data_IF_460343486699
#
_entry.id   IF_460343486699
#
_cell.length_a   1.000
_cell.length_b   1.000
_cell.length_c   1.000
_cell.angle_alpha   90.00
_cell.angle_beta   90.00
_cell.angle_gamma   90.00
#
_symmetry.space_group_name_H-M   'P 1'
#
loop_
_entity.id
_entity.type
_entity.pdbx_description
1 polymer ?
#
# COMPACT_ATOMS: atom_id res chain seq x y z
N UNK A 1 -17.57 15.24 38.23
CA UNK A 1 -17.25 15.67 37.41
C UNK A 1 -15.95 15.62 36.29
N UNK A 2 -14.91 15.22 36.84
CA UNK A 2 -13.45 14.85 36.37
C UNK A 2 -13.94 13.68 35.57
N UNK A 3 -14.47 12.47 35.70
CA UNK A 3 -14.25 11.30 34.34
C UNK A 3 -14.54 11.77 33.46
N UNK A 4 -15.94 12.78 33.05
CA UNK A 4 -16.22 13.63 31.85
C UNK A 4 -15.40 14.51 30.84
N UNK A 5 -14.75 14.93 31.96
CA UNK A 5 -13.53 16.23 30.87
C UNK A 5 -12.29 15.26 30.87
N UNK A 6 -11.83 14.65 31.32
CA UNK A 6 -10.90 13.08 30.88
C UNK A 6 -11.56 12.56 29.27
N UNK A 7 -12.70 11.95 29.48
CA UNK A 7 -13.33 11.58 27.94
C UNK A 7 -12.98 12.52 27.02
N UNK A 8 -14.19 14.05 27.61
CA UNK A 8 -14.03 15.08 26.32
C UNK A 8 -13.02 15.28 26.06
N UNK A 9 -11.58 15.38 26.39
CA UNK A 9 -10.29 15.63 26.48
C UNK A 9 -9.70 14.73 25.07
N UNK A 10 -10.14 13.40 25.54
CA UNK A 10 -9.69 12.59 24.31
C UNK A 10 -10.45 12.14 22.97
N UNK A 11 -11.15 12.75 23.11
CA UNK A 11 -12.88 12.42 21.87
C UNK A 11 -12.71 13.93 21.32
N UNK A 12 -12.05 15.25 22.02
CA UNK A 12 -12.13 16.70 21.04
C UNK A 12 -10.96 16.87 20.59
N UNK A 13 -9.71 15.98 20.50
CA UNK A 13 -8.63 16.47 19.58
C UNK A 13 -8.83 15.32 18.65
N UNK A 14 -8.90 15.76 16.95
CA UNK A 14 -8.91 15.70 15.71
C UNK A 14 -7.99 14.14 15.98
N UNK A 15 -6.57 14.38 15.77
CA UNK A 15 -5.27 13.37 15.70
C UNK A 15 -5.68 12.26 16.51
N UNK A 16 -6.03 12.48 17.87
CA UNK A 16 -6.35 11.63 18.48
C UNK A 16 -7.29 10.60 18.39
N UNK A 17 -8.50 10.75 18.18
CA UNK A 17 -9.52 10.17 17.40
C UNK A 17 -9.37 9.42 16.12
N UNK A 18 -8.69 10.24 15.57
CA UNK A 18 -8.31 9.68 13.66
C UNK A 18 -7.43 8.48 14.30
N UNK A 19 -6.04 8.42 15.23
CA UNK A 19 -5.02 7.46 15.29
C UNK A 19 -6.07 6.25 16.21
N UNK A 20 -7.02 6.49 16.77
CA UNK A 20 -7.74 5.61 17.49
C UNK A 20 -8.66 4.42 16.66
N UNK A 21 -9.31 5.52 15.68
CA UNK A 21 -9.98 4.87 14.47
C UNK A 21 -8.73 4.25 13.68
N UNK A 22 -7.79 4.38 13.39
CA UNK A 22 -6.84 3.83 12.68
C UNK A 22 -6.38 2.10 12.99
N UNK A 23 -6.21 2.63 14.37
CA UNK A 23 -5.56 1.65 15.23
C UNK A 23 -6.45 0.19 14.92
N UNK A 24 -8.00 0.95 15.90
CA UNK A 24 -9.41 -0.25 15.33
C UNK A 24 -9.01 -0.85 13.66
N UNK A 25 -8.82 0.08 12.89
CA UNK A 25 -9.03 -0.68 11.42
C UNK A 25 -7.92 -1.86 11.11
N UNK A 26 -7.19 -0.99 11.96
CA UNK A 26 -5.19 -2.06 11.16
C UNK A 26 -5.65 -3.29 12.51
N UNK A 27 -6.70 -3.14 13.49
CA UNK A 27 -6.60 -4.48 13.63
C UNK A 27 -7.65 -5.17 13.46
N UNK A 28 -9.01 -4.90 12.98
CA UNK A 28 -10.06 -5.68 12.91
C UNK A 28 -9.80 -5.89 11.22
N UNK A 29 -9.45 -5.30 10.47
CA UNK A 29 -9.37 -5.46 8.42
C UNK A 29 -8.13 -6.76 8.59
N UNK A 30 -9.05 -7.95 8.03
CA UNK A 30 -8.16 -9.08 8.23
C UNK A 30 -7.40 -8.93 6.64
N UNK A 31 -5.96 -9.10 6.94
CA UNK A 31 -4.84 -8.07 5.39
C UNK A 31 -5.14 -9.73 4.55
N UNK A 32 -5.49 -10.81 4.82
CA UNK A 32 -5.56 -11.49 3.70
C UNK A 32 -5.97 -11.46 2.59
N UNK A 33 -7.05 -10.86 2.35
CA UNK A 33 -7.78 -10.60 1.35
C UNK A 33 -7.50 -9.43 0.67
N UNK A 34 -6.81 -8.60 1.34
CA UNK A 34 -6.56 -6.77 0.88
C UNK A 34 -5.72 -6.95 -0.32
N UNK A 35 -4.76 -7.88 -0.51
CA UNK A 35 -4.42 -7.67 -1.65
C UNK A 35 -4.93 -8.04 -2.43
N UNK A 36 -5.82 -8.39 -3.12
CA UNK A 36 -6.68 -9.04 -3.98
C UNK A 36 -7.53 -7.50 -4.28
N UNK A 37 -8.39 -6.93 -3.44
CA UNK A 37 -9.29 -5.75 -3.26
C UNK A 37 -8.60 -4.29 -3.15
N UNK A 38 -7.42 -4.13 -3.02
CA UNK A 38 -6.61 -2.96 -3.57
C UNK A 38 -6.03 -3.14 -4.93
N UNK A 39 -6.59 -3.97 -5.86
CA UNK A 39 -5.80 -3.94 -7.06
C UNK A 39 -4.36 -4.57 -7.03
N UNK A 40 -3.98 -4.86 -6.15
CA UNK A 40 -2.00 -5.55 -6.15
C UNK A 40 -1.89 -6.48 -7.71
N UNK A 41 -3.05 -7.02 -7.55
CA UNK A 41 -3.43 -8.43 -8.93
C UNK A 41 -2.78 -7.31 -10.10
N UNK A 42 -3.67 -6.23 -10.34
CA UNK A 42 -3.85 -5.00 -11.62
C UNK A 42 -1.72 -4.40 -11.61
N UNK A 43 -1.43 -4.78 -10.76
CA UNK A 43 -0.04 -3.76 -10.52
C UNK A 43 1.10 -5.22 -10.68
N UNK A 44 0.22 -6.77 -10.61
CA UNK A 44 1.58 -7.62 -10.77
C UNK A 44 2.07 -7.71 -11.85
N UNK A 45 1.81 -7.65 -13.28
CA UNK A 45 2.44 -7.36 -14.46
C UNK A 45 3.36 -6.38 -14.73
N UNK A 46 3.28 -5.51 -13.75
CA UNK A 46 4.31 -4.32 -13.85
C UNK A 46 5.43 -4.04 -12.44
N UNK A 47 5.15 -4.75 -11.75
CA UNK A 47 6.53 -5.43 -10.55
C UNK A 47 7.45 -6.15 -10.97
N UNK A 48 7.26 -6.58 -12.10
CA UNK A 48 8.50 -6.85 -13.24
C UNK A 48 8.75 -7.40 -14.30
N UNK A 49 9.55 -7.04 -14.73
CA UNK A 49 10.25 -6.31 -15.92
C UNK A 49 9.72 -7.70 -17.36
N UNK A 50 9.89 -8.80 -17.07
CA UNK A 50 8.95 -9.85 -17.36
C UNK A 50 7.28 -9.98 -17.53
N UNK A 51 7.08 -9.49 -16.73
CA UNK A 51 5.20 -9.72 -16.23
C UNK A 51 4.42 -9.57 -17.48
N UNK A 52 5.31 -8.37 -18.31
CA UNK A 52 3.91 -8.34 -19.33
C UNK A 52 4.86 -7.95 -20.76
N UNK A 53 4.18 -8.74 -22.26
CA UNK A 53 5.31 -8.44 -23.11
C UNK A 53 5.02 -7.24 -23.80
N UNK A 54 3.96 -6.21 -23.01
CA UNK A 54 4.65 -4.81 -23.48
C UNK A 54 5.41 -3.92 -22.62
N UNK A 55 5.92 -4.30 -21.52
CA UNK A 55 7.05 -3.79 -20.65
C UNK A 55 8.39 -4.06 -21.73
N UNK A 56 8.42 -5.08 -22.73
CA UNK A 56 9.70 -5.46 -23.11
C UNK A 56 10.07 -4.11 -24.49
N UNK A 57 9.14 -3.43 -24.66
CA UNK A 57 9.23 -2.47 -25.75
C UNK A 57 9.63 -0.87 -24.84
N UNK A 58 8.52 -0.95 -23.63
CA UNK A 58 8.97 0.48 -22.85
C UNK A 58 10.40 0.47 -22.11
N UNK A 59 10.37 -0.44 -21.80
CA UNK A 59 11.92 -0.51 -20.56
C UNK A 59 13.17 -1.60 -21.37
N UNK A 60 13.25 -1.85 -22.66
CA UNK A 60 14.31 -1.80 -23.22
C UNK A 60 14.92 -0.94 -23.07
N UNK A 61 16.24 -0.68 -22.83
CA UNK A 61 17.49 -0.12 -22.68
C UNK A 61 18.15 0.09 -24.42
N UNK A 62 18.11 1.89 -24.51
CA UNK A 62 18.56 1.82 -25.90
C UNK A 62 19.83 1.38 -25.76
N UNK A 63 20.19 0.65 -27.00
CA UNK A 63 22.18 -0.23 -27.14
C UNK A 63 22.06 -1.29 -27.03
N UNK A 64 20.54 -2.04 -26.66
CA UNK A 64 20.98 -3.55 -26.42
C UNK A 64 22.04 -3.65 -24.94
N UNK A 65 21.66 -2.79 -23.60
CA UNK A 65 22.11 -3.00 -22.60
C UNK A 65 21.74 -3.50 -22.17
N UNK A 66 20.62 -4.26 -22.20
CA UNK A 66 19.45 -5.54 -21.53
C UNK A 66 20.47 -6.82 -21.14
N UNK A 67 21.78 -6.93 -21.97
CA UNK A 67 22.59 -8.00 -21.74
C UNK A 67 23.23 -7.47 -20.72
N UNK A 68 23.73 -6.26 -20.56
CA UNK A 68 24.51 -6.27 -18.90
C UNK A 68 23.73 -6.23 -17.92
N UNK A 69 22.47 -5.53 -17.64
CA UNK A 69 21.91 -5.96 -16.78
C UNK A 69 20.86 -6.85 -16.55
N UNK A 70 20.42 -7.78 -16.55
CA UNK A 70 19.55 -8.98 -16.76
C UNK A 70 18.63 -8.63 -15.86
N UNK A 71 17.04 -8.41 -16.11
CA UNK A 71 16.57 -8.30 -15.43
C UNK A 71 15.90 -9.67 -14.74
N UNK A 72 16.07 -8.88 -12.94
CA UNK A 72 15.72 -10.24 -12.00
C UNK A 72 14.39 -10.42 -11.98
#
# INVERSE_FOLDING_TARGET
MQFNDYINTIFSSPPTVGLMVAVFLDNTLEVKDAGRDRGMPWWVPFRSFKGDSRNEEFYSLPFNLNRFFPPS
#
